data_IF_959335812754
#
_entry.id   IF_959335812754
#
_cell.length_a   1.000
_cell.length_b   1.000
_cell.length_c   1.000
_cell.angle_alpha   90.00
_cell.angle_beta   90.00
_cell.angle_gamma   90.00
#
_symmetry.space_group_name_H-M   'P 1'
#
loop_
_entity.id
_entity.type
_entity.pdbx_description
1 polymer ?
#
# COMPACT_ATOMS: atom_id res chain seq x y z
N UNK A 1 1.21 -13.16 10.68
CA UNK A 1 0.40 -12.90 11.74
C UNK A 1 -0.53 -14.14 12.11
N UNK A 2 -1.50 -13.60 13.13
CA UNK A 2 -2.53 -14.35 13.52
C UNK A 2 -3.61 -13.75 13.18
N UNK A 3 -5.22 -14.28 12.81
CA UNK A 3 -6.43 -13.86 13.33
C UNK A 3 -7.10 -13.01 14.22
N UNK A 4 -6.26 -13.67 15.59
CA UNK A 4 -6.67 -12.96 16.67
C UNK A 4 -5.16 -11.46 16.87
N UNK A 5 -4.63 -11.60 16.30
CA UNK A 5 -3.84 -10.30 16.78
C UNK A 5 -4.84 -9.02 16.59
N UNK A 6 -4.04 -8.14 17.49
CA UNK A 6 -4.69 -6.85 17.62
C UNK A 6 -3.87 -5.79 17.43
N UNK A 7 -4.05 -4.71 17.19
CA UNK A 7 -3.68 -3.29 16.19
C UNK A 7 -4.66 -2.33 17.30
N UNK A 8 -4.23 -1.41 18.28
CA UNK A 8 -5.28 -0.18 19.06
C UNK A 8 -6.60 -0.93 19.15
N UNK A 9 -6.63 -1.58 19.55
CA UNK A 9 -8.37 -2.56 19.56
C UNK A 9 -8.68 -2.89 18.49
N UNK A 10 -8.33 -2.99 17.53
CA UNK A 10 -9.27 -3.31 16.18
C UNK A 10 -8.35 -4.57 15.74
N UNK A 11 -8.47 -5.81 14.62
CA UNK A 11 -8.14 -6.86 13.85
C UNK A 11 -6.18 -6.22 13.17
N UNK A 12 -5.49 -6.55 13.85
CA UNK A 12 -4.39 -5.97 13.27
C UNK A 12 -3.69 -6.29 11.23
N UNK A 13 -4.82 -7.43 10.91
CA UNK A 13 -4.57 -7.59 9.36
C UNK A 13 -5.45 -6.45 8.74
N UNK A 14 -6.87 -6.25 9.82
CA UNK A 14 -7.94 -4.52 9.14
C UNK A 14 -6.70 -3.54 9.04
N UNK A 15 -6.34 -3.45 10.36
CA UNK A 15 -5.46 -1.75 10.48
C UNK A 15 -4.43 -1.83 9.65
N UNK A 16 -3.92 -2.99 8.69
CA UNK A 16 -2.57 -3.15 8.05
C UNK A 16 -3.67 -2.65 6.60
N UNK A 17 -4.54 -3.12 6.33
CA UNK A 17 -5.26 -3.04 5.14
C UNK A 17 -5.31 -1.25 5.04
N UNK A 18 -6.07 -0.82 6.45
CA UNK A 18 -6.17 0.76 6.69
C UNK A 18 -5.37 1.65 6.22
N UNK A 19 -4.06 0.99 7.11
CA UNK A 19 -2.91 1.78 6.86
C UNK A 19 -2.76 2.13 5.67
N UNK A 20 -2.34 0.92 4.41
CA UNK A 20 -2.13 0.33 3.35
C UNK A 20 -2.89 1.93 2.44
N UNK A 21 -4.34 1.55 2.56
CA UNK A 21 -4.86 2.35 1.86
C UNK A 21 -4.85 3.01 1.58
N UNK A 22 -4.40 4.01 3.52
CA UNK A 22 -4.70 5.51 3.77
C UNK A 22 -3.75 6.15 2.67
N UNK A 23 -2.43 5.49 3.05
CA UNK A 23 -1.30 5.93 2.79
C UNK A 23 -0.63 5.67 1.00
N UNK A 24 -1.83 4.93 0.48
CA UNK A 24 -1.77 5.07 -1.34
C UNK A 24 -1.36 3.84 -1.63
N UNK A 25 -1.32 2.79 -0.70
CA UNK A 25 -0.95 1.48 -1.40
C UNK A 25 -1.25 1.30 -2.65
N UNK A 26 -0.93 0.61 -3.79
CA UNK A 26 -1.65 -0.31 -5.04
C UNK A 26 -2.20 -0.99 -4.81
N UNK A 27 -2.36 -2.11 -3.60
CA UNK A 27 -3.27 -2.52 -3.77
C UNK A 27 -2.94 -3.66 -2.65
N UNK A 28 -3.61 -4.26 -1.64
CA UNK A 28 -3.38 -5.79 -1.03
C UNK A 28 -4.58 -6.43 -0.73
N UNK A 29 -3.75 -7.94 -0.56
CA UNK A 29 -4.71 -9.33 -0.98
C UNK A 29 -4.33 -9.67 0.86
N UNK A 30 -5.64 -10.39 1.33
CA UNK A 30 -5.69 -11.03 2.69
C UNK A 30 -5.77 -12.00 2.65
N UNK A 31 -5.40 -13.59 3.04
CA UNK A 31 -5.55 -15.03 2.58
C UNK A 31 -5.61 -15.25 4.15
N UNK A 32 -6.42 -15.68 4.49
CA UNK A 32 -6.69 -16.83 6.01
C UNK A 32 -6.26 -18.27 5.27
N UNK A 33 -5.34 -18.71 5.93
CA UNK A 33 -4.89 -20.32 5.81
C UNK A 33 -5.74 -21.30 6.59
N UNK A 34 -5.33 -22.04 6.20
CA UNK A 34 -6.43 -23.38 7.07
C UNK A 34 -5.44 -24.05 8.37
N UNK A 35 -4.30 -24.11 8.17
CA UNK A 35 -3.19 -24.08 9.45
C UNK A 35 -1.76 -23.67 9.27
N UNK A 36 -1.47 -23.67 10.13
CA UNK A 36 0.28 -22.97 10.28
C UNK A 36 0.88 -22.97 11.63
N UNK A 37 2.39 -23.12 11.58
CA UNK A 37 3.00 -23.06 12.58
C UNK A 37 4.42 -22.03 12.74
N UNK A 38 4.61 -20.75 13.62
CA UNK A 38 5.51 -19.69 13.49
C UNK A 38 6.16 -19.98 14.36
N UNK A 39 7.23 -18.86 14.86
CA UNK A 39 8.26 -18.77 15.81
C UNK A 39 7.89 -19.81 17.32
N UNK A 40 6.63 -19.60 17.54
CA UNK A 40 6.28 -20.31 18.95
C UNK A 40 6.18 -21.59 18.83
N UNK A 41 6.16 -22.75 18.06
CA UNK A 41 6.36 -23.98 17.20
C UNK A 41 4.38 -24.63 17.91
N UNK A 42 3.56 -23.98 17.92
CA UNK A 42 2.39 -24.37 17.99
C UNK A 42 1.60 -24.26 16.57
N UNK A 43 1.02 -25.39 16.55
CA UNK A 43 0.54 -25.65 14.86
C UNK A 43 -1.24 -25.40 15.72
N UNK A 44 -1.27 -24.15 14.42
CA UNK A 44 -3.13 -23.68 14.23
C UNK A 44 -3.59 -24.44 13.63
N UNK A 45 -4.77 -24.70 13.82
CA UNK A 45 -5.53 -26.04 12.87
C UNK A 45 -7.01 -25.53 13.04
N UNK A 46 -7.99 -25.58 11.93
CA UNK A 46 -9.65 -25.80 12.75
C UNK A 46 -10.16 -27.20 12.93
N UNK A 47 -9.12 -28.00 13.14
CA UNK A 47 -9.70 -29.12 13.89
C UNK A 47 -10.83 -29.22 15.19
N UNK A 48 -11.79 -29.87 15.46
CA UNK A 48 -12.82 -29.68 16.16
C UNK A 48 -12.07 -30.32 17.42
N UNK A 49 -11.37 -30.31 17.92
CA UNK A 49 -10.81 -30.53 19.70
C UNK A 49 -10.03 -29.18 20.11
N UNK A 50 -9.57 -28.05 19.37
CA UNK A 50 -8.89 -26.90 19.99
C UNK A 50 -9.89 -25.79 19.50
N UNK A 51 -10.87 -25.27 20.46
CA UNK A 51 -12.00 -24.19 20.42
C UNK A 51 -10.53 -22.76 20.33
N UNK A 52 -9.74 -22.50 20.21
CA UNK A 52 -9.09 -21.36 19.83
C UNK A 52 -7.82 -21.61 18.67
N UNK A 53 -8.49 -21.73 17.54
CA UNK A 53 -8.12 -21.44 16.34
C UNK A 53 -7.86 -20.28 15.72
N UNK A 54 -6.67 -19.25 16.12
CA UNK A 54 -5.57 -18.49 16.19
C UNK A 54 -5.17 -18.76 14.44
N UNK A 55 -5.76 -18.25 14.07
CA UNK A 55 -5.41 -19.10 12.47
C UNK A 55 -4.42 -18.29 11.52
N UNK A 56 -3.56 -18.84 10.57
CA UNK A 56 -2.52 -17.62 10.34
C UNK A 56 -3.11 -17.37 9.07
N UNK A 57 -3.08 -15.38 9.04
CA UNK A 57 -3.36 -14.39 8.11
C UNK A 57 -2.12 -14.19 7.42
N UNK A 58 -2.46 -14.25 5.87
CA UNK A 58 -1.16 -13.68 5.46
C UNK A 58 -1.74 -12.07 4.55
N UNK A 59 -1.03 -11.36 4.42
CA UNK A 59 -1.13 -10.27 3.40
C UNK A 59 -0.01 -9.82 2.42
N UNK A 60 -0.31 -9.91 1.57
CA UNK A 60 0.36 -9.47 0.06
C UNK A 60 -0.06 -8.14 -0.40
N UNK A 61 1.22 -7.63 -0.60
CA UNK A 61 1.40 -6.09 -1.14
C UNK A 61 2.11 -6.35 -1.88
N UNK A 62 1.93 -5.62 -3.06
CA UNK A 62 2.65 -6.18 -4.58
C UNK A 62 2.61 -4.09 -4.59
N UNK A 63 3.79 -3.46 -4.58
CA UNK A 63 3.92 -1.94 -5.24
C UNK A 63 5.36 -1.63 -5.60
N UNK A 64 5.51 -0.49 -6.05
CA UNK A 64 6.57 0.43 -6.40
C UNK A 64 7.59 0.54 -4.84
N UNK A 65 9.33 -0.07 -5.58
CA UNK A 65 9.81 0.14 -4.87
C UNK A 65 10.06 1.57 -3.92
N UNK A 66 9.61 2.25 -4.09
CA UNK A 66 9.38 3.71 -3.15
C UNK A 66 8.52 3.72 -2.75
N UNK A 67 7.66 3.03 -2.75
CA UNK A 67 6.58 2.91 -2.07
C UNK A 67 6.31 2.20 -0.48
N UNK A 68 6.96 0.61 -1.56
CA UNK A 68 7.59 0.02 -0.43
C UNK A 68 8.55 0.28 0.83
N UNK A 69 9.30 0.82 0.99
CA UNK A 69 10.73 1.92 1.87
C UNK A 69 9.82 2.61 2.51
N UNK A 70 8.75 3.56 2.39
CA UNK A 70 8.34 4.49 2.76
C UNK A 70 7.05 4.15 3.57
N UNK A 71 6.46 2.70 3.37
CA UNK A 71 5.43 2.69 4.59
C UNK A 71 6.06 1.29 5.61
N UNK A 72 7.04 0.41 4.59
CA UNK A 72 7.54 -0.90 5.84
C UNK A 72 7.87 -0.57 7.03
N UNK A 73 8.60 1.01 7.57
CA UNK A 73 8.91 1.20 8.91
C UNK A 73 8.19 1.19 10.09
N UNK A 74 6.18 1.44 9.39
CA UNK A 74 5.24 1.77 9.93
C UNK A 74 4.61 0.47 10.37
N UNK A 75 4.75 -0.65 9.51
CA UNK A 75 4.35 -2.05 9.35
C UNK A 75 5.35 -2.92 10.20
N UNK A 76 6.73 -2.50 10.41
CA UNK A 76 7.40 -3.48 11.69
C UNK A 76 6.78 -3.03 12.60
N UNK A 77 6.38 -1.60 13.12
CA UNK A 77 6.18 -1.07 14.44
C UNK A 77 4.81 -1.75 14.54
N UNK A 78 3.94 -2.06 13.75
CA UNK A 78 2.32 -2.63 13.74
C UNK A 78 2.34 -4.49 14.00
N UNK A 79 3.15 -4.69 13.20
CA UNK A 79 4.03 -6.15 13.80
C UNK A 79 4.76 -6.74 14.62
N UNK A 80 3.64 -6.64 16.02
CA UNK A 80 5.03 -7.14 16.96
C UNK A 80 5.58 -8.60 17.12
N UNK A 81 4.60 -9.31 16.57
CA UNK A 81 4.94 -10.91 16.29
C UNK A 81 4.21 -11.35 15.05
N UNK A 82 5.30 -12.13 13.95
CA UNK A 82 4.93 -12.47 12.92
C UNK A 82 5.99 -12.45 11.87
N UNK A 83 6.17 -12.45 10.28
CA UNK A 83 7.14 -12.49 9.64
C UNK A 83 6.51 -11.32 8.50
N UNK A 84 7.76 -10.54 8.45
CA UNK A 84 7.21 -9.61 6.95
C UNK A 84 8.63 -10.22 5.71
N UNK A 85 8.42 -10.67 4.94
CA UNK A 85 8.84 -11.01 3.48
C UNK A 85 8.89 -10.30 2.55
N UNK A 86 10.08 -9.00 2.15
CA UNK A 86 10.12 -8.78 0.73
C UNK A 86 10.97 -9.42 -0.41
N UNK A 87 10.04 -9.76 -1.50
CA UNK A 87 10.90 -10.08 -2.89
C UNK A 87 10.62 -9.06 -4.00
N UNK A 88 11.70 -8.95 -4.77
CA UNK A 88 11.32 -8.50 -5.95
C UNK A 88 10.26 -9.32 -7.06
N UNK A 89 9.37 -8.87 -7.69
CA UNK A 89 8.09 -9.30 -8.69
C UNK A 89 7.97 -8.32 -9.73
N UNK A 90 7.71 -9.49 -10.74
CA UNK A 90 7.66 -8.51 -12.13
C UNK A 90 6.12 -8.39 -12.71
N UNK A 91 5.84 -7.26 -12.75
CA UNK A 91 3.69 -7.59 -12.95
C UNK A 91 3.92 -7.53 -13.98
N UNK A 92 3.58 -8.33 -15.01
CA UNK A 92 3.30 -9.01 -16.44
C UNK A 92 1.92 -8.20 -16.76
N UNK A 93 0.76 -8.27 -16.01
CA UNK A 93 -0.56 -7.74 -16.67
C UNK A 93 -1.30 -7.51 -15.14
N UNK A 94 -1.34 -6.08 -15.58
CA UNK A 94 -2.27 -5.22 -14.76
C UNK A 94 -3.19 -4.78 -15.36
N UNK A 95 -4.66 -5.36 -14.98
CA UNK A 95 -6.02 -5.11 -15.58
C UNK A 95 -6.91 -4.30 -14.32
N UNK A 96 -7.42 -3.47 -14.61
CA UNK A 96 -8.61 -2.99 -13.97
C UNK A 96 -10.14 -3.54 -14.17
N UNK A 97 -10.01 -4.44 -14.82
CA UNK A 97 -10.71 -5.36 -15.71
C UNK A 97 -11.25 -3.86 -16.39
N UNK A 98 -12.26 -4.12 -17.32
CA UNK A 98 -12.95 -2.61 -18.44
C UNK A 98 -13.33 -1.95 -17.24
N UNK A 99 -12.57 -0.71 -17.17
CA UNK A 99 -13.64 0.48 -16.78
C UNK A 99 -15.14 0.45 -17.48
N UNK A 100 -15.95 0.63 -16.79
CA UNK A 100 -16.81 1.77 -17.20
C UNK A 100 -16.27 3.19 -17.92
N UNK A 101 -15.76 3.11 -18.98
CA UNK A 101 -14.83 4.36 -19.31
C UNK A 101 -13.99 5.42 -19.02
N UNK A 102 -12.64 4.97 -19.44
CA UNK A 102 -11.91 5.76 -18.41
C UNK A 102 -11.92 6.95 -18.45
N UNK A 103 -12.64 7.35 -19.19
CA UNK A 103 -13.23 9.11 -18.42
C UNK A 103 -14.20 9.35 -17.43
N UNK A 104 -14.76 8.58 -16.59
CA UNK A 104 -15.58 8.40 -15.77
C UNK A 104 -15.01 8.01 -14.49
N UNK A 105 -13.69 7.45 -14.62
CA UNK A 105 -12.76 7.70 -13.06
C UNK A 105 -12.23 8.57 -12.40
N UNK A 106 -12.23 9.25 -11.34
CA UNK A 106 -11.76 10.09 -10.68
C UNK A 106 -10.17 10.20 -11.16
N UNK A 107 -9.31 11.28 -11.40
CA UNK A 107 -8.20 11.63 -11.92
C UNK A 107 -7.33 11.10 -10.99
N UNK A 108 -7.38 11.29 -9.16
CA UNK A 108 -6.29 10.44 -8.43
C UNK A 108 -6.57 9.00 -8.35
N UNK A 109 -7.01 8.03 -9.28
CA UNK A 109 -7.08 6.94 -9.83
C UNK A 109 -6.19 6.65 -10.63
N UNK A 110 -5.84 8.05 -11.77
CA UNK A 110 -4.89 7.69 -13.25
C UNK A 110 -3.88 8.46 -12.76
N UNK A 111 -3.82 9.21 -11.99
CA UNK A 111 -2.34 9.97 -11.28
C UNK A 111 -2.12 10.15 -10.16
N UNK A 112 -1.50 8.67 -9.63
CA UNK A 112 -1.42 7.59 -8.56
C UNK A 112 -0.28 8.18 -7.96
N UNK A 113 1.02 8.58 -8.91
CA UNK A 113 2.15 9.10 -8.84
C UNK A 113 2.50 10.64 -8.35
N UNK A 114 1.63 10.89 -7.50
CA UNK A 114 1.94 12.13 -7.38
C UNK A 114 3.34 12.73 -6.58
N UNK A 115 4.26 12.23 -7.16
CA UNK A 115 5.29 13.42 -6.56
C UNK A 115 4.54 14.67 -6.98
N UNK A 116 5.31 15.62 -5.87
CA UNK A 116 4.54 17.20 -5.64
C UNK A 116 4.25 17.77 -6.82
N UNK A 117 3.24 18.02 -7.58
CA UNK A 117 3.00 18.70 -8.91
C UNK A 117 3.19 19.95 -8.77
N UNK A 118 4.61 20.23 -9.43
CA UNK A 118 5.30 21.60 -9.86
C UNK A 118 4.58 22.28 -10.20
N UNK A 119 4.24 23.22 -9.36
CA UNK A 119 3.70 24.17 -9.71
C UNK A 119 4.07 25.63 -9.53
N UNK A 120 3.43 26.98 -9.80
CA UNK A 120 3.87 28.09 -9.13
C UNK A 120 2.92 29.35 -9.08
N UNK A 121 3.66 30.10 -8.60
CA UNK A 121 2.46 31.14 -7.55
C UNK A 121 2.40 32.21 -8.66
N UNK A 122 1.36 33.03 -8.32
CA UNK A 122 1.49 34.32 -9.45
C UNK A 122 2.13 35.92 -9.66
N UNK A 123 3.21 35.41 -8.57
CA UNK A 123 4.11 36.09 -8.03
C UNK A 123 5.35 35.54 -8.13
N UNK A 124 5.64 34.62 -8.71
CA UNK A 124 6.76 33.47 -8.84
C UNK A 124 7.01 34.32 -10.71
N UNK A 125 8.38 34.18 -10.58
CA UNK A 125 8.85 35.32 -12.10
C UNK A 125 8.92 34.15 -12.80
N UNK A 126 8.95 34.90 -14.36
CA UNK A 126 9.39 33.84 -15.64
C UNK A 126 10.23 33.01 -15.61
N UNK A 127 11.78 33.54 -15.11
CA UNK A 127 13.19 32.66 -14.80
C UNK A 127 12.41 31.46 -13.99
N UNK A 128 11.46 31.22 -12.97
CA UNK A 128 11.64 30.33 -11.72
C UNK A 128 10.67 29.27 -12.76
N UNK A 129 9.72 29.95 -13.41
CA UNK A 129 8.90 29.21 -14.43
C UNK A 129 9.38 28.43 -15.43
N UNK A 130 10.40 29.05 -16.02
CA UNK A 130 10.58 28.47 -16.95
C UNK A 130 12.23 27.51 -16.38
N UNK A 131 12.71 27.62 -15.54
CA UNK A 131 13.78 26.52 -15.09
C UNK A 131 12.75 25.29 -14.22
N UNK A 132 12.13 25.47 -14.01
CA UNK A 132 11.24 24.00 -12.96
C UNK A 132 10.28 23.57 -14.34
N UNK A 133 9.81 24.18 -15.48
CA UNK A 133 9.75 23.26 -16.93
C UNK A 133 10.70 22.58 -17.44
N UNK A 134 12.11 23.33 -17.86
CA UNK A 134 12.86 22.34 -18.13
C UNK A 134 13.43 21.18 -16.99
N UNK A 135 13.32 21.40 -15.91
CA UNK A 135 14.16 20.09 -14.74
C UNK A 135 12.69 19.09 -14.69
N UNK A 136 12.09 19.43 -14.43
CA UNK A 136 10.71 18.16 -14.82
C UNK A 136 10.23 17.78 -16.39
N UNK A 137 10.71 18.46 -17.18
CA UNK A 137 10.28 17.94 -18.59
C UNK A 137 9.07 18.03 -19.02
N UNK A 138 8.12 19.01 -18.20
CA UNK A 138 7.02 19.00 -18.64
C UNK A 138 7.17 20.70 -19.13
N UNK A 139 5.70 20.58 -20.45
CA UNK A 139 5.22 21.98 -20.81
C UNK A 139 4.81 22.61 -20.57
N UNK A 140 4.10 22.62 -19.24
CA UNK A 140 3.16 23.38 -18.77
C UNK A 140 3.19 23.28 -17.38
N UNK A 141 3.37 24.29 -16.35
CA UNK A 141 2.99 24.05 -15.22
C UNK A 141 1.77 24.89 -14.87
N UNK A 142 0.59 24.26 -13.73
CA UNK A 142 -0.11 25.37 -13.14
C UNK A 142 0.11 26.29 -12.70
N UNK A 143 -0.81 27.59 -12.82
CA UNK A 143 -0.30 28.65 -11.68
C UNK A 143 -1.26 28.43 -10.71
N UNK A 144 -1.28 28.75 -9.51
CA UNK A 144 -2.25 28.66 -8.36
C UNK A 144 -1.97 29.61 -7.37
N UNK A 145 -3.13 29.88 -6.73
CA UNK A 145 -3.31 31.30 -5.26
C UNK A 145 -2.94 30.80 -4.38
#
# INVERSE_FOLDING_TARGET
IGESDRYRGASLYMAILEYLRREGAAGATVTRALAGFGARSRIHTSNIEVLSSDLPIRIEWIDLPQRVERLLPQLQQMVDDGLIVREPVTVVHYSMGRSKDPLEQPVSYIMRDLDEVASVTTDASVAEVVGLLLERGVRSLPVVD
#
